data_IF_727420022216
#
_entry.id   IF_727420022216
#
_cell.length_a   1.000
_cell.length_b   1.000
_cell.length_c   1.000
_cell.angle_alpha   90.00
_cell.angle_beta   90.00
_cell.angle_gamma   90.00
#
_symmetry.space_group_name_H-M   'P 1'
#
loop_
_entity.id
_entity.type
_entity.pdbx_description
1 polymer ?
#
# COMPACT_ATOMS: atom_id res chain seq x y z
N UNK A 1 -34.83 27.55 75.24
CA UNK A 1 -35.02 26.14 74.06
C UNK A 1 -33.71 26.18 73.15
N UNK A 2 -33.22 25.39 73.65
CA UNK A 2 -31.93 24.77 72.61
C UNK A 2 -32.64 23.90 71.37
N UNK A 3 -32.58 24.03 70.15
CA UNK A 3 -33.11 23.19 69.12
C UNK A 3 -32.15 22.91 68.62
N UNK A 4 -30.68 21.80 68.88
CA UNK A 4 -30.37 20.75 67.86
C UNK A 4 -30.63 20.02 66.81
N UNK A 5 -31.00 20.51 65.77
CA UNK A 5 -31.41 19.69 64.87
C UNK A 5 -29.91 18.57 64.61
N UNK A 6 -29.38 17.28 64.91
CA UNK A 6 -28.88 16.71 64.08
C UNK A 6 -29.13 15.92 62.70
N UNK A 7 -28.17 15.75 61.56
CA UNK A 7 -28.46 15.00 60.25
C UNK A 7 -28.30 14.00 60.49
N UNK A 8 -29.82 13.11 60.14
CA UNK A 8 -30.03 11.65 60.49
C UNK A 8 -28.74 11.14 59.66
N UNK A 9 -28.48 9.71 60.40
CA UNK A 9 -27.47 8.78 59.70
C UNK A 9 -27.80 8.29 58.35
N UNK A 10 -29.28 8.65 58.31
CA UNK A 10 -29.80 8.11 56.89
C UNK A 10 -29.72 9.23 55.27
N UNK A 11 -29.15 10.39 56.11
CA UNK A 11 -29.11 11.78 55.16
C UNK A 11 -27.47 11.96 54.96
N UNK A 12 -26.82 11.43 55.59
CA UNK A 12 -25.32 11.33 55.43
C UNK A 12 -25.04 9.83 54.51
N UNK A 13 -25.62 8.98 54.53
CA UNK A 13 -25.31 7.47 53.86
C UNK A 13 -25.96 8.27 52.12
N UNK A 14 -27.35 8.82 52.50
CA UNK A 14 -27.62 9.63 50.64
C UNK A 14 -26.95 10.62 50.23
N UNK A 15 -26.13 11.05 50.76
CA UNK A 15 -24.70 12.07 50.66
C UNK A 15 -23.49 11.55 50.17
N UNK A 16 -22.95 10.22 50.29
CA UNK A 16 -21.89 10.08 50.33
C UNK A 16 -21.97 8.91 48.99
N UNK A 17 -23.72 8.19 49.15
CA UNK A 17 -24.04 7.52 47.63
C UNK A 17 -24.26 8.62 46.60
N UNK A 18 -24.83 9.69 46.68
CA UNK A 18 -24.55 10.68 45.67
C UNK A 18 -23.42 10.85 44.67
N UNK A 19 -22.58 11.02 46.05
CA UNK A 19 -21.28 11.55 45.94
C UNK A 19 -20.21 10.89 45.18
N UNK A 20 -20.34 9.21 45.20
CA UNK A 20 -19.55 8.21 44.52
C UNK A 20 -20.13 8.26 42.98
N UNK A 21 -21.69 8.56 43.05
CA UNK A 21 -22.17 8.34 41.47
C UNK A 21 -21.59 9.41 40.55
N UNK A 22 -20.88 10.43 40.81
CA UNK A 22 -20.56 11.65 40.32
C UNK A 22 -18.82 11.52 39.53
N UNK A 23 -18.13 10.79 40.00
CA UNK A 23 -16.70 10.50 39.47
C UNK A 23 -16.74 8.98 39.06
N UNK A 24 -17.48 8.66 38.15
CA UNK A 24 -16.96 7.70 37.05
C UNK A 24 -16.01 8.31 36.82
N UNK A 25 -15.02 7.89 37.29
CA UNK A 25 -13.86 7.87 36.12
C UNK A 25 -13.97 7.23 35.27
N UNK A 26 -14.29 7.83 34.02
CA UNK A 26 -13.53 7.37 32.75
C UNK A 26 -12.68 6.84 32.87
N UNK A 27 -12.36 5.81 33.15
CA UNK A 27 -10.67 5.09 33.08
C UNK A 27 -10.62 5.86 30.95
N UNK A 28 -10.13 6.79 31.41
CA UNK A 28 -9.77 7.40 29.43
C UNK A 28 -8.28 6.38 29.44
N UNK A 29 -8.64 4.96 29.25
CA UNK A 29 -6.97 4.47 28.60
C UNK A 29 -6.18 5.39 28.00
N UNK A 30 -5.14 6.18 28.52
CA UNK A 30 -4.34 7.18 27.72
C UNK A 30 -3.88 6.35 26.85
N UNK A 31 -4.80 7.29 25.53
CA UNK A 31 -4.50 6.86 24.01
C UNK A 31 -2.53 6.78 23.71
N UNK A 32 -2.27 5.89 24.11
CA UNK A 32 -1.02 5.51 23.41
C UNK A 32 -1.31 5.65 21.87
N UNK A 33 -0.23 6.62 21.29
CA UNK A 33 0.14 5.74 20.01
C UNK A 33 1.36 5.47 19.27
N UNK A 34 1.48 4.55 18.99
CA UNK A 34 3.02 4.17 18.33
C UNK A 34 4.11 4.89 17.98
N UNK A 35 4.98 4.76 18.16
CA UNK A 35 6.60 5.33 18.09
C UNK A 35 6.07 4.91 16.29
N UNK A 36 7.21 5.72 16.38
CA UNK A 36 7.67 5.53 14.58
C UNK A 36 8.74 4.48 14.37
N UNK A 37 9.30 3.82 15.08
CA UNK A 37 9.73 2.57 15.08
C UNK A 37 8.82 1.66 15.38
N UNK A 38 7.96 1.68 16.14
CA UNK A 38 6.60 0.62 16.35
C UNK A 38 5.88 0.25 14.56
N UNK A 39 5.97 1.71 14.11
CA UNK A 39 5.14 1.76 13.30
C UNK A 39 5.87 1.48 11.90
N UNK A 40 7.05 1.48 11.81
CA UNK A 40 8.25 0.59 10.90
C UNK A 40 7.84 -0.67 10.93
N UNK A 41 8.15 -0.90 12.37
CA UNK A 41 8.13 -2.42 12.88
C UNK A 41 6.76 -3.69 12.13
N UNK A 42 5.62 -2.63 12.29
CA UNK A 42 4.48 -3.40 11.95
C UNK A 42 4.22 -3.49 9.83
N UNK A 43 4.74 -2.24 8.96
CA UNK A 43 4.88 -2.38 7.84
C UNK A 43 6.27 -3.71 7.49
N UNK A 44 7.18 -3.40 8.43
CA UNK A 44 7.81 -5.03 8.21
C UNK A 44 7.47 -6.01 8.47
N UNK A 45 6.92 -6.23 9.29
CA UNK A 45 6.17 -7.55 9.95
C UNK A 45 5.34 -8.31 9.08
N UNK A 46 4.95 -7.33 8.32
CA UNK A 46 3.30 -7.54 7.44
C UNK A 46 3.75 -7.78 6.21
N UNK A 47 4.48 -6.96 5.87
CA UNK A 47 5.08 -6.20 4.46
C UNK A 47 4.84 -7.90 3.50
N UNK A 48 4.60 -7.90 2.18
CA UNK A 48 4.16 -8.71 1.36
C UNK A 48 5.07 -10.02 1.19
N UNK A 49 5.10 -10.89 0.76
CA UNK A 49 5.92 -11.95 -0.61
C UNK A 49 4.88 -12.02 -1.91
N UNK A 50 5.83 -11.14 -3.25
CA UNK A 50 5.31 -10.98 -4.67
C UNK A 50 6.00 -12.16 -4.96
N UNK A 51 5.11 -13.42 -5.36
CA UNK A 51 5.66 -14.17 -6.46
C UNK A 51 5.40 -13.27 -8.19
N UNK A 52 6.24 -13.33 -8.87
CA UNK A 52 5.76 -12.64 -9.85
C UNK A 52 6.41 -13.54 -11.21
N UNK A 53 5.05 -13.13 -12.61
CA UNK A 53 5.51 -13.71 -13.53
C UNK A 53 6.55 -12.69 -14.30
N UNK A 54 7.40 -13.33 -15.12
CA UNK A 54 8.56 -12.61 -15.63
C UNK A 54 8.01 -13.04 -16.86
N UNK A 55 8.76 -11.75 -17.84
CA UNK A 55 8.73 -11.80 -19.09
C UNK A 55 9.96 -11.68 -19.93
N UNK A 56 10.80 -12.35 -19.53
CA UNK A 56 12.12 -12.75 -19.81
C UNK A 56 12.63 -13.02 -20.92
N UNK A 57 12.14 -13.11 -22.71
CA UNK A 57 12.59 -13.57 -24.14
C UNK A 57 12.86 -12.33 -24.87
N UNK A 58 13.38 -12.93 -25.65
CA UNK A 58 13.42 -11.64 -26.66
C UNK A 58 14.37 -10.28 -26.74
N UNK A 59 15.21 -10.60 -25.85
CA UNK A 59 15.99 -9.26 -25.25
C UNK A 59 14.53 -8.30 -24.42
N UNK A 60 13.93 -8.92 -23.55
CA UNK A 60 13.08 -7.88 -22.94
C UNK A 60 13.35 -8.28 -21.43
N UNK A 61 14.60 -8.75 -21.25
CA UNK A 61 15.30 -9.01 -19.86
C UNK A 61 15.28 -8.05 -18.56
N UNK A 62 15.09 -8.42 -17.50
CA UNK A 62 14.96 -7.52 -16.38
C UNK A 62 13.33 -6.34 -15.89
N UNK A 63 12.90 -5.92 -17.40
CA UNK A 63 11.86 -5.29 -17.11
C UNK A 63 10.86 -5.73 -16.21
N UNK A 64 10.42 -7.04 -16.10
CA UNK A 64 9.57 -7.49 -15.12
C UNK A 64 9.67 -7.33 -13.64
N UNK A 65 10.79 -6.69 -13.29
CA UNK A 65 11.28 -6.22 -11.74
C UNK A 65 10.54 -5.19 -11.70
N UNK A 66 10.15 -5.42 -9.91
CA UNK A 66 9.10 -4.38 -9.40
C UNK A 66 10.46 -3.14 -9.46
N UNK A 67 10.06 -2.03 -9.59
CA UNK A 67 10.68 -0.68 -9.82
C UNK A 67 10.59 0.28 -8.76
N UNK A 68 11.18 1.16 -8.56
CA UNK A 68 11.76 2.18 -7.58
C UNK A 68 11.16 3.72 -8.85
N UNK A 69 10.69 4.56 -8.34
CA UNK A 69 10.32 6.32 -9.08
C UNK A 69 11.70 6.61 -9.56
N UNK A 70 12.38 6.62 -8.64
CA UNK A 70 13.68 7.57 -9.56
C UNK A 70 15.18 6.06 -9.58
N UNK A 71 14.77 5.16 -10.13
CA UNK A 71 15.41 4.12 -10.92
C UNK A 71 16.55 4.46 -11.75
N UNK A 72 16.76 5.49 -12.54
CA UNK A 72 18.01 5.58 -13.39
C UNK A 72 18.56 6.65 -12.16
N UNK A 73 17.93 7.56 -11.58
CA UNK A 73 18.75 9.17 -10.83
C UNK A 73 19.17 10.39 -11.23
N UNK A 74 17.93 10.48 -12.68
CA UNK A 74 18.37 11.78 -13.56
C UNK A 74 17.22 12.55 -12.82
N UNK A 75 16.33 12.05 -11.62
CA UNK A 75 14.76 13.48 -11.59
C UNK A 75 13.88 13.65 -12.56
N UNK A 76 14.15 12.83 -13.68
CA UNK A 76 12.97 13.01 -14.46
C UNK A 76 11.43 11.87 -14.77
N UNK A 77 11.17 11.92 -13.95
CA UNK A 77 9.99 10.75 -14.23
C UNK A 77 9.17 10.61 -15.57
N UNK A 78 9.21 11.59 -16.17
CA UNK A 78 8.63 11.31 -17.19
C UNK A 78 9.17 10.96 -18.46
N UNK A 79 10.66 10.47 -18.35
CA UNK A 79 11.40 9.60 -19.27
C UNK A 79 11.48 8.19 -18.94
N UNK A 80 11.22 7.62 -17.50
CA UNK A 80 10.95 6.40 -16.89
C UNK A 80 10.66 5.30 -18.09
N UNK A 81 9.54 5.75 -18.98
CA UNK A 81 9.06 4.19 -20.01
C UNK A 81 10.51 4.08 -20.88
N UNK A 82 10.82 5.33 -21.36
CA UNK A 82 12.19 4.92 -22.30
C UNK A 82 13.56 4.38 -21.29
N UNK A 83 13.81 4.37 -20.44
CA UNK A 83 14.72 4.84 -19.52
C UNK A 83 14.61 2.76 -19.48
N UNK A 84 13.47 2.48 -18.69
CA UNK A 84 13.00 1.20 -18.32
C UNK A 84 12.85 0.18 -19.80
N UNK A 85 12.77 0.74 -20.64
CA UNK A 85 13.23 -0.17 -21.80
C UNK A 85 14.23 -0.30 -22.60
N UNK A 86 15.57 0.16 -22.02
CA UNK A 86 16.58 -0.52 -22.14
C UNK A 86 17.73 -1.00 -21.14
N UNK A 87 16.68 -1.34 -20.49
CA UNK A 87 17.42 -2.09 -19.23
C UNK A 87 18.49 -3.31 -19.54
N UNK A 88 18.29 -3.73 -20.89
CA UNK A 88 19.33 -4.84 -21.19
C UNK A 88 20.45 -4.32 -21.04
N UNK A 89 21.19 -3.19 -21.68
CA UNK A 89 21.71 -2.51 -21.44
C UNK A 89 22.71 -1.94 -20.19
N UNK A 90 22.00 -2.25 -19.11
CA UNK A 90 22.11 -2.02 -17.75
C UNK A 90 22.93 -3.16 -17.68
N UNK A 91 21.59 -4.59 -17.59
CA UNK A 91 22.56 -6.00 -17.70
C UNK A 91 23.43 -6.61 -18.07
N UNK A 92 23.81 -6.20 -19.63
CA UNK A 92 24.95 -5.82 -20.50
C UNK A 92 26.03 -5.57 -19.55
N UNK A 93 25.85 -4.16 -19.28
CA UNK A 93 27.36 -3.75 -18.69
C UNK A 93 27.36 -3.72 -17.45
N UNK A 94 26.50 -4.72 -16.68
CA UNK A 94 26.95 -4.96 -15.40
C UNK A 94 27.51 -6.40 -15.30
N UNK A 95 27.07 -7.13 -16.67
CA UNK A 95 28.51 -8.42 -16.80
C UNK A 95 29.71 -8.11 -16.97
N UNK A 96 30.16 -7.01 -17.15
CA UNK A 96 31.76 -6.48 -17.48
C UNK A 96 31.75 -5.55 -16.00
N UNK A 97 31.08 -5.55 -15.15
CA UNK A 97 31.42 -4.46 -13.89
C UNK A 97 31.68 -2.91 -14.46
N UNK A 98 31.64 -2.55 -15.90
CA UNK A 98 31.44 -1.27 -16.12
C UNK A 98 30.05 -1.16 -17.75
N UNK A 99 30.03 0.08 -17.36
CA UNK A 99 28.77 0.77 -18.58
C UNK A 99 28.08 2.18 -17.74
N UNK A 100 27.62 2.26 -18.71
CA UNK A 100 26.77 3.60 -18.72
C UNK A 100 26.04 4.10 -17.75
N UNK A 101 25.56 2.99 -17.58
CA UNK A 101 23.92 2.81 -17.11
C UNK A 101 24.51 2.74 -15.34
N UNK A 102 25.80 2.61 -15.26
CA UNK A 102 26.36 2.27 -13.44
C UNK A 102 25.95 2.84 -12.42
N UNK A 103 25.75 3.92 -12.41
CA UNK A 103 25.14 4.80 -11.49
C UNK A 103 23.12 4.71 -11.15
N UNK A 104 22.34 3.67 -12.18
CA UNK A 104 21.25 3.79 -12.06
C UNK A 104 21.22 2.76 -10.86
N UNK A 105 20.05 2.87 -10.19
CA UNK A 105 19.93 2.32 -8.77
C UNK A 105 18.38 1.58 -9.07
N UNK A 106 18.11 0.29 -9.49
CA UNK A 106 17.14 -0.72 -9.54
C UNK A 106 17.76 -1.60 -7.90
N UNK A 107 16.77 -1.02 -7.62
CA UNK A 107 16.20 -1.44 -5.98
C UNK A 107 14.74 -1.87 -6.21
N UNK A 108 13.94 -3.20 -6.15
CA UNK A 108 12.85 -3.00 -5.86
C UNK A 108 12.32 -2.42 -4.79
N UNK A 109 11.04 -1.80 -5.05
CA UNK A 109 10.81 -0.90 -3.72
C UNK A 109 9.06 -0.97 -3.66
N UNK A 110 8.82 -1.32 -2.41
CA UNK A 110 7.19 -1.12 -2.64
C UNK A 110 7.00 0.47 -2.16
N UNK A 111 6.44 1.10 -2.01
CA UNK A 111 5.79 2.40 -1.14
C UNK A 111 4.73 2.47 -0.36
N UNK A 112 4.88 2.35 0.72
CA UNK A 112 4.41 1.88 2.04
C UNK A 112 3.73 3.61 3.14
N UNK A 113 2.93 3.52 3.89
CA UNK A 113 2.27 4.01 4.52
C UNK A 113 1.23 3.06 5.50
N UNK A 114 0.98 3.59 6.67
CA UNK A 114 -0.35 3.02 7.48
C UNK A 114 -1.01 4.01 7.98
N UNK A 115 -2.47 3.71 8.50
CA UNK A 115 -3.68 4.53 9.17
C UNK A 115 -3.41 3.61 10.46
N UNK A 116 -3.30 4.56 11.20
CA UNK A 116 -3.70 4.07 12.30
C UNK A 116 -4.75 4.77 13.41
N UNK A 117 -5.66 4.15 14.14
CA UNK A 117 -6.98 4.96 14.26
C UNK A 117 -7.68 3.82 15.61
N UNK A 118 -8.21 4.15 16.38
CA UNK A 118 -9.06 3.24 17.23
C UNK A 118 -10.22 3.23 16.76
N UNK A 119 -10.91 1.64 16.70
CA UNK A 119 -11.97 1.12 16.62
C UNK A 119 -12.67 0.54 17.69
N UNK A 120 -14.49 0.33 18.34
CA UNK A 120 -14.66 -0.10 19.20
C UNK A 120 -13.24 0.15 20.62
N UNK A 121 -12.73 0.80 21.12
CA UNK A 121 -12.00 1.14 22.34
C UNK A 121 -10.63 -0.13 21.92
N UNK A 122 -10.66 -0.48 20.66
CA UNK A 122 -8.72 -0.90 20.08
C UNK A 122 -8.02 -0.46 19.41
N UNK A 123 -7.24 -0.42 19.20
CA UNK A 123 -6.43 -0.04 18.19
C UNK A 123 -6.19 -0.26 16.91
N UNK A 124 -6.48 0.09 15.72
CA UNK A 124 -5.96 -0.89 14.72
C UNK A 124 -5.46 0.03 13.62
N UNK A 125 -4.70 -1.22 12.46
CA UNK A 125 -3.69 -0.86 11.72
C UNK A 125 -4.70 -0.58 10.53
N UNK A 126 -4.45 -0.02 9.24
CA UNK A 126 -4.60 -0.28 7.48
C UNK A 126 -3.13 0.00 7.27
N UNK A 127 -2.30 -1.06 6.98
CA UNK A 127 -1.26 -1.34 6.27
C UNK A 127 -1.21 -1.30 4.46
N UNK A 128 -0.22 -0.78 3.99
CA UNK A 128 -0.75 -0.43 2.90
C UNK A 128 0.64 -0.34 1.71
N UNK A 129 0.45 -1.17 0.79
CA UNK A 129 1.70 -1.31 -0.07
C UNK A 129 1.47 -1.14 -1.27
N UNK A 130 2.39 -0.56 -1.78
CA UNK A 130 2.00 -0.25 -3.21
C UNK A 130 3.57 -0.68 -4.15
N UNK A 131 2.95 -1.43 -5.01
CA UNK A 131 3.62 -2.13 -6.57
C UNK A 131 3.94 -1.76 -7.43
N UNK A 132 5.11 -0.59 -7.96
CA UNK A 132 5.29 0.30 -8.92
C UNK A 132 6.16 0.18 -10.04
N UNK A 133 5.14 0.03 -10.95
CA UNK A 133 5.77 -0.06 -12.75
C UNK A 133 6.39 0.92 -13.04
N UNK A 134 7.78 1.31 -13.77
CA UNK A 134 7.91 2.02 -14.25
C UNK A 134 7.54 2.04 -16.25
N UNK A 135 6.88 0.77 -16.23
CA UNK A 135 6.31 0.50 -17.89
C UNK A 135 5.32 -0.41 -17.39
N UNK A 136 4.30 -0.45 -18.30
CA UNK A 136 3.18 -1.12 -18.38
C UNK A 136 2.68 -1.59 -19.86
N UNK A 137 1.93 -2.01 -20.63
CA UNK A 137 1.88 -2.46 -21.75
C UNK A 137 1.20 -1.00 -22.49
N UNK A 138 0.32 0.03 -21.84
CA UNK A 138 0.11 0.90 -22.52
C UNK A 138 0.40 2.41 -22.39
N UNK A 139 1.26 2.60 -21.05
CA UNK A 139 1.71 3.10 -19.92
C UNK A 139 2.98 3.24 -19.12
N UNK A 140 2.90 4.45 -18.23
CA UNK A 140 4.09 4.65 -17.54
C UNK A 140 3.35 4.93 -16.55
N UNK A 141 4.18 4.59 -14.86
CA UNK A 141 3.60 5.22 -14.15
C UNK A 141 2.28 4.08 -13.53
N UNK A 142 2.55 2.98 -13.80
CA UNK A 142 1.60 1.65 -12.93
C UNK A 142 1.60 1.22 -11.57
N UNK A 143 0.49 1.01 -10.97
CA UNK A 143 0.19 1.00 -9.68
C UNK A 143 -0.42 0.18 -9.42
N UNK A 144 -0.13 -0.65 -8.24
CA UNK A 144 -0.90 -1.87 -7.66
C UNK A 144 -0.68 -1.29 -6.61
N UNK A 145 -1.86 -1.80 -5.28
CA UNK A 145 -2.03 -1.38 -4.15
C UNK A 145 -2.62 -3.09 -3.33
N UNK A 146 -1.68 -3.48 -2.19
CA UNK A 146 -1.75 -4.74 -1.47
C UNK A 146 -2.83 -3.76 -0.03
N UNK A 147 -4.06 -3.79 0.42
CA UNK A 147 -4.26 -3.51 1.95
C UNK A 147 -4.26 -4.30 2.92
N UNK A 148 -4.18 -3.93 4.17
CA UNK A 148 -4.60 -4.65 5.25
C UNK A 148 -4.95 -4.31 6.46
N UNK A 149 -6.22 -4.91 7.23
CA UNK A 149 -6.75 -4.37 7.98
C UNK A 149 -6.21 -5.14 9.05
N UNK A 150 -5.21 -4.73 10.30
CA UNK A 150 -4.48 -5.42 11.09
C UNK A 150 -5.53 -4.83 13.00
N UNK A 151 -6.03 -5.38 13.28
CA UNK A 151 -7.02 -5.09 15.02
C UNK A 151 -5.97 -5.66 15.95
N UNK A 152 -6.55 -5.24 17.02
CA UNK A 152 -5.92 -5.18 18.51
C UNK A 152 -4.14 -4.86 18.28
N UNK A 153 -4.22 -3.59 17.69
CA UNK A 153 -2.82 -3.48 17.89
C UNK A 153 -1.65 -2.67 18.65
N UNK A 154 -0.67 -3.82 19.14
CA UNK A 154 -0.02 -3.78 20.61
C UNK A 154 1.21 -2.52 20.13
N UNK A 155 2.17 -2.45 21.42
CA UNK A 155 3.22 -1.80 21.04
C UNK A 155 4.15 -2.44 20.52
N UNK A 156 3.98 -3.47 19.93
CA UNK A 156 4.89 -4.58 18.94
C UNK A 156 4.25 -5.19 17.87
N UNK A 157 4.50 -5.68 17.06
CA UNK A 157 3.49 -6.87 15.54
C UNK A 157 4.40 -8.31 16.66
N UNK A 158 3.01 -9.28 16.35
CA UNK A 158 3.22 -10.79 16.76
C UNK A 158 2.90 -10.95 17.83
N UNK A 159 2.34 -9.87 18.95
CA UNK A 159 1.76 -9.57 20.22
C UNK A 159 0.06 -9.62 20.46
N UNK A 160 -0.72 -10.61 19.83
CA UNK A 160 -1.82 -10.99 19.88
C UNK A 160 -2.67 -9.77 19.10
N UNK A 161 -2.18 -9.07 18.21
CA UNK A 161 -2.73 -8.88 17.29
C UNK A 161 -3.63 -9.76 15.78
N UNK A 162 -4.33 -9.32 15.15
CA UNK A 162 -4.58 -10.12 13.90
C UNK A 162 -5.03 -9.53 12.47
N UNK A 163 -4.66 -10.25 11.68
CA UNK A 163 -5.04 -9.78 10.01
C UNK A 163 -6.93 -9.73 9.93
N UNK A 164 -7.38 -8.75 9.87
CA UNK A 164 -8.99 -8.84 9.60
C UNK A 164 -9.00 -9.43 7.77
N UNK A 165 -8.69 -8.71 7.38
CA UNK A 165 -8.87 -8.54 6.05
C UNK A 165 -7.55 -8.52 4.94
N UNK A 166 -7.59 -8.95 3.97
CA UNK A 166 -6.39 -8.31 2.91
C UNK A 166 -7.29 -7.60 1.65
N UNK A 167 -7.04 -6.96 1.18
CA UNK A 167 -7.46 -6.28 0.03
C UNK A 167 -6.58 -6.16 -0.95
N UNK A 168 -6.72 -6.27 -2.16
CA UNK A 168 -5.47 -6.19 -3.63
C UNK A 168 -5.78 -5.56 -4.56
N UNK A 169 -5.94 -4.92 -5.81
CA UNK A 169 -6.22 -4.37 -6.77
C UNK A 169 -5.83 -5.13 -7.54
N UNK A 170 -6.96 -4.93 -8.80
CA UNK A 170 -6.62 -5.73 -9.87
C UNK A 170 -7.52 -5.18 -11.00
N UNK A 171 -7.21 -4.63 -11.77
CA UNK A 171 -7.61 -3.28 -12.70
C UNK A 171 -8.49 -2.02 -12.05
N UNK A 172 -9.56 -2.01 -12.10
CA UNK A 172 -10.28 -1.50 -11.83
C UNK A 172 -11.30 -1.93 -10.35
N UNK A 173 -10.70 -3.01 -9.83
CA UNK A 173 -11.19 -4.05 -8.86
C UNK A 173 -10.77 -4.00 -7.88
N UNK A 174 -10.95 -3.82 -6.84
CA UNK A 174 -10.44 -4.03 -5.30
C UNK A 174 -11.04 -5.44 -4.74
N UNK A 175 -10.49 -6.26 -4.92
CA UNK A 175 -10.36 -7.96 -4.66
C UNK A 175 -10.17 -8.10 -3.37
N UNK A 176 -11.16 -8.53 -1.56
CA UNK A 176 -11.04 -8.96 -0.53
C UNK A 176 -10.98 -9.91 -0.13
N UNK A 177 -10.12 -10.20 0.57
CA UNK A 177 -10.29 -11.72 1.34
C UNK A 177 -10.44 -11.71 3.10
N UNK A 178 -11.11 -12.16 3.55
CA UNK A 178 -11.20 -12.06 5.26
C UNK A 178 -10.14 -13.34 5.96
N UNK A 179 -10.38 -12.70 7.30
CA UNK A 179 -9.30 -13.98 7.92
C UNK A 179 -9.74 -15.23 8.14
N UNK A 180 -10.85 -15.04 7.98
CA UNK A 180 -11.15 -16.93 7.85
C UNK A 180 -11.52 -17.43 6.42
N UNK A 181 -11.16 -17.00 4.90
CA UNK A 181 -10.92 -17.05 4.12
C UNK A 181 -9.46 -18.48 3.23
N UNK A 182 -9.76 -19.38 2.92
CA UNK A 182 -9.10 -20.32 3.12
C UNK A 182 -7.71 -20.05 1.80
N UNK A 183 -8.34 -19.51 0.95
CA UNK A 183 -7.10 -18.51 -0.17
C UNK A 183 -6.69 -17.86 0.30
N UNK A 184 -6.99 -17.21 1.30
CA UNK A 184 -5.97 -15.49 2.55
C UNK A 184 -4.32 -17.10 3.08
N UNK A 185 -3.29 -16.93 2.47
CA UNK A 185 -2.44 -16.95 2.63
C UNK A 185 -1.20 -16.68 3.38
N UNK A 186 -0.75 -17.13 4.32
CA UNK A 186 1.08 -15.91 5.19
C UNK A 186 2.21 -17.05 5.18
N UNK A 187 3.42 -16.14 4.80
CA UNK A 187 4.15 -16.99 5.04
C UNK A 187 4.54 -16.49 6.72
N UNK A 188 4.67 -17.49 7.53
CA UNK A 188 4.77 -16.90 8.98
C UNK A 188 6.36 -17.08 9.62
N UNK A 189 6.84 -16.49 9.44
CA UNK A 189 8.19 -16.59 10.59
C UNK A 189 8.39 -16.24 11.66
N UNK A 190 9.90 -16.09 12.38
CA UNK A 190 9.86 -15.45 13.43
C UNK A 190 10.07 -13.89 13.61
N UNK A 191 10.47 -12.94 12.19
CA UNK A 191 10.22 -11.58 12.12
C UNK A 191 9.03 -11.13 11.10
N UNK A 192 7.73 -11.92 10.93
CA UNK A 192 7.06 -11.34 10.08
C UNK A 192 5.83 -12.58 9.98
N UNK A 193 4.53 -12.12 9.21
CA UNK A 193 3.79 -12.73 8.91
C UNK A 193 3.31 -11.66 7.38
N UNK A 194 3.55 -12.49 6.78
CA UNK A 194 3.97 -12.24 5.15
C UNK A 194 2.72 -12.74 4.16
N UNK A 195 1.61 -11.95 3.94
CA UNK A 195 0.83 -12.63 2.65
C UNK A 195 1.30 -12.69 1.74
N UNK A 196 0.74 -14.24 0.79
CA UNK A 196 1.32 -14.55 -0.25
C UNK A 196 0.29 -13.89 -1.92
N UNK A 197 1.07 -12.69 -2.18
CA UNK A 197 0.38 -12.43 -3.46
C UNK A 197 1.45 -12.87 -4.67
N UNK A 198 0.35 -13.11 -5.68
CA UNK A 198 0.75 -13.66 -6.91
C UNK A 198 0.99 -12.31 -7.69
N UNK A 199 1.73 -11.65 -8.85
CA UNK A 199 1.64 -10.88 -9.85
C UNK A 199 1.84 -11.22 -11.49
N UNK A 200 0.87 -10.39 -11.68
CA UNK A 200 0.65 -11.23 -13.48
C UNK A 200 2.13 -9.68 -13.97
N UNK A 201 2.81 -10.39 -15.30
CA UNK A 201 3.09 -9.71 -15.70
C UNK A 201 2.63 -9.19 -17.54
N UNK A 202 2.85 -7.74 -17.95
CA UNK A 202 2.40 -7.19 -19.00
C UNK A 202 2.86 -7.80 -20.10
N UNK A 203 2.12 -8.78 -20.72
CA UNK A 203 2.57 -9.25 -22.74
C UNK A 203 1.54 -8.77 -23.25
N UNK A 204 2.79 -8.83 -24.77
CA UNK A 204 1.49 -8.57 -25.51
C UNK A 204 1.41 -9.97 -26.27
N UNK A 205 1.13 -10.98 -25.52
CA UNK A 205 0.51 -12.10 -25.88
C UNK A 205 -0.65 -12.46 -25.53
N UNK A 206 -1.79 -13.02 -26.12
CA UNK A 206 -2.85 -12.58 -26.09
C UNK A 206 -4.11 -13.68 -25.32
N UNK A 207 -3.43 -14.09 -24.44
CA UNK A 207 -4.09 -15.39 -23.93
C UNK A 207 -3.48 -15.53 -22.33
N UNK A 208 -3.09 -14.74 -21.93
CA UNK A 208 -2.54 -15.14 -20.47
C UNK A 208 -3.37 -14.29 -19.46
N UNK A 209 -3.40 -14.26 -18.32
CA UNK A 209 -2.91 -13.25 -16.64
C UNK A 209 -2.53 -11.91 -17.52
N UNK A 210 -3.29 -10.81 -17.80
CA UNK A 210 -2.79 -9.89 -18.39
C UNK A 210 -3.08 -8.29 -17.54
N UNK A 211 -1.85 -7.78 -17.55
CA UNK A 211 -1.39 -6.32 -17.23
C UNK A 211 -1.12 -5.90 -15.62
N UNK A 212 -0.33 -6.84 -15.17
CA UNK A 212 0.30 -6.52 -13.89
C UNK A 212 -0.59 -6.60 -12.50
N UNK A 213 -1.46 -7.27 -12.74
CA UNK A 213 -2.75 -7.57 -11.87
C UNK A 213 -2.05 -8.68 -10.36
N UNK A 214 -2.45 -8.12 -9.43
CA UNK A 214 -2.50 -8.67 -8.35
C UNK A 214 -3.01 -9.87 -8.15
N UNK A 215 -2.86 -10.74 -7.51
CA UNK A 215 -3.66 -12.55 -6.99
C UNK A 215 -3.40 -12.85 -5.78
N UNK A 216 -4.38 -12.92 -4.90
CA UNK A 216 -3.93 -14.28 -3.61
C UNK A 216 -3.43 -15.43 -4.06
N UNK A 217 -2.71 -16.06 -3.76
CA UNK A 217 -1.99 -17.29 -3.90
C UNK A 217 -2.71 -17.97 -2.81
N UNK A 218 -3.81 -19.50 -3.42
CA UNK A 218 -4.43 -20.27 -2.58
C UNK A 218 -3.87 -21.12 -2.36
N UNK A 219 -2.73 -21.56 -2.55
CA UNK A 219 -1.69 -22.74 -2.07
C UNK A 219 -1.30 -22.28 -1.02
N UNK A 220 -1.29 -22.69 0.80
CA UNK A 220 -0.39 -22.52 1.78
C UNK A 220 0.98 -22.33 2.06
N UNK A 221 2.08 -21.60 2.71
CA UNK A 221 3.17 -21.60 2.37
C UNK A 221 3.71 -22.86 2.84
N UNK A 222 3.37 -23.38 3.50
CA UNK A 222 3.70 -25.12 3.92
C UNK A 222 3.81 -25.57 2.95
N UNK A 223 3.27 -25.54 1.52
CA UNK A 223 3.34 -25.99 0.04
C UNK A 223 4.51 -25.49 -0.70
N UNK A 224 4.02 -23.99 -0.42
CA UNK A 224 5.29 -23.65 -1.69
C UNK A 224 6.54 -23.52 -0.64
N UNK A 225 6.88 -23.58 -0.21
CA UNK A 225 8.10 -23.65 0.94
C UNK A 225 8.60 -25.00 0.60
N UNK A 226 7.69 -26.35 0.69
CA UNK A 226 8.10 -27.59 0.26
C UNK A 226 9.00 -27.66 -1.40
N UNK A 227 8.16 -26.75 -2.14
CA UNK A 227 8.16 -26.39 -3.47
C UNK A 227 9.47 -25.89 -3.78
N UNK A 228 9.75 -24.59 -3.31
CA UNK A 228 10.89 -23.72 -3.63
C UNK A 228 11.89 -24.11 -3.08
N UNK A 229 12.60 -25.10 -2.60
CA UNK A 229 13.61 -25.74 -1.85
C UNK A 229 13.54 -27.45 -2.98
N UNK A 230 13.14 -27.19 -3.59
CA UNK A 230 12.96 -28.89 -4.74
C UNK A 230 13.65 -28.28 -6.02
N UNK A 231 14.87 -28.96 -6.03
CA UNK A 231 15.47 -28.72 -7.91
C UNK A 231 14.43 -29.38 -9.04
N UNK A 232 13.97 -30.15 -8.97
CA UNK A 232 12.64 -30.68 -9.38
C UNK A 232 11.31 -30.44 -9.91
N UNK A 233 11.12 -29.44 -8.51
CA UNK A 233 9.10 -29.03 -8.54
C UNK A 233 9.06 -27.84 -9.92
N UNK A 234 8.53 -27.54 -10.23
CA UNK A 234 7.54 -26.47 -11.55
C UNK A 234 7.80 -25.52 -10.36
N UNK A 235 7.87 -24.55 -10.78
CA UNK A 235 7.62 -22.87 -10.16
C UNK A 235 6.66 -22.41 -10.64
N UNK A 236 5.13 -22.96 -10.21
CA UNK A 236 3.65 -22.69 -10.12
C UNK A 236 2.75 -22.52 -8.78
N UNK A 237 2.26 -21.79 -9.03
CA UNK A 237 1.04 -21.47 -7.54
C UNK A 237 -0.20 -21.74 -8.39
N UNK A 238 -0.95 -22.08 -7.45
CA UNK A 238 -2.49 -21.72 -7.79
C UNK A 238 -3.16 -20.78 -6.84
N UNK A 239 -4.02 -19.85 -8.13
CA UNK A 239 -4.31 -18.16 -7.34
C UNK A 239 -5.83 -18.23 -7.45
N UNK A 240 -5.89 -16.96 -6.59
CA UNK A 240 -7.66 -17.15 -6.67
C UNK A 240 -8.41 -17.03 -8.21
N UNK A 241 -9.69 -17.07 -8.51
CA UNK A 241 -10.42 -17.19 -9.39
C UNK A 241 -9.35 -17.83 -11.15
N UNK A 242 -8.76 -18.75 -10.30
CA UNK A 242 -7.89 -19.33 -11.98
C UNK A 242 -7.94 -20.54 -11.12
N UNK A 243 -8.76 -21.72 -12.77
CA UNK A 243 -8.37 -23.04 -12.09
C UNK A 243 -7.06 -23.89 -12.62
N UNK A 244 -6.18 -22.70 -13.25
CA UNK A 244 -4.95 -23.20 -13.64
C UNK A 244 -3.86 -22.87 -13.13
N UNK A 245 -3.02 -23.41 -12.40
CA UNK A 245 -1.60 -22.96 -11.55
C UNK A 245 -1.23 -21.95 -12.86
N UNK A 246 -0.21 -21.13 -11.95
CA UNK A 246 0.44 -19.74 -12.88
C UNK A 246 1.66 -20.04 -12.48
N UNK A 247 2.88 -19.81 -13.81
CA UNK A 247 4.24 -19.61 -13.31
C UNK A 247 4.65 -18.41 -12.38
N UNK A 248 5.58 -18.77 -11.83
CA UNK A 248 6.20 -17.94 -10.90
C UNK A 248 8.04 -17.84 -11.37
N UNK A 249 8.40 -16.48 -11.68
CA UNK A 249 9.29 -16.44 -12.79
C UNK A 249 10.58 -15.37 -11.83
N UNK A 250 9.85 -14.74 -10.48
CA UNK A 250 10.69 -14.08 -9.76
C UNK A 250 10.08 -14.29 -7.88
N UNK A 251 10.77 -14.29 -6.91
CA UNK A 251 10.27 -13.90 -5.98
C UNK A 251 10.42 -12.65 -5.53
N UNK A 252 9.97 -11.70 -5.16
CA UNK A 252 10.57 -10.22 -4.13
C UNK A 252 9.95 -10.64 -2.48
N UNK A 253 10.99 -10.39 -1.87
CA UNK A 253 10.90 -10.88 -0.22
C UNK A 253 11.17 -9.58 0.73
N UNK A 254 10.42 -9.04 1.82
CA UNK A 254 10.97 -7.61 1.99
C UNK A 254 12.10 -8.00 2.83
N UNK A 255 12.81 -6.91 2.53
CA UNK A 255 14.66 -6.95 3.45
C UNK A 255 14.73 -6.66 5.09
N UNK A 256 13.45 -6.19 5.35
CA UNK A 256 12.66 -5.99 6.49
C UNK A 256 13.15 -7.52 7.57
N UNK A 257 12.79 -8.30 7.29
CA UNK A 257 12.55 -9.52 7.36
C UNK A 257 13.24 -10.58 7.36
N UNK A 258 14.37 -10.90 8.21
CA UNK A 258 15.78 -11.67 8.02
C UNK A 258 15.43 -13.04 7.66
N UNK A 259 14.27 -13.67 8.34
CA UNK A 259 13.85 -15.17 8.74
C UNK A 259 13.54 -15.45 7.26
N UNK A 260 12.38 -14.03 6.60
CA UNK A 260 12.01 -14.64 5.10
C UNK A 260 13.13 -14.11 4.19
N UNK A 261 14.00 -13.57 3.80
CA UNK A 261 14.89 -13.52 3.36
C UNK A 261 15.95 -14.90 3.69
N UNK A 262 16.22 -15.14 4.49
CA UNK A 262 17.08 -16.15 4.73
C UNK A 262 16.29 -17.68 3.88
N UNK A 263 15.09 -17.41 4.47
CA UNK A 263 14.08 -19.18 3.95
C UNK A 263 14.09 -18.95 2.34
N UNK A 264 14.13 -17.60 1.83
CA UNK A 264 14.04 -17.66 0.11
C UNK A 264 15.68 -17.80 -0.18
N UNK A 265 16.67 -17.67 0.42
CA UNK A 265 17.61 -17.22 -0.10
C UNK A 265 17.82 -15.95 -1.03
N UNK A 266 16.69 -14.95 -0.52
CA UNK A 266 16.91 -13.56 -1.80
C UNK A 266 18.20 -12.73 -1.95
N UNK A 267 18.51 -12.14 -3.00
CA UNK A 267 19.49 -11.50 -2.82
C UNK A 267 19.34 -10.03 -3.04
N UNK A 268 20.28 -9.30 -3.41
CA UNK A 268 19.59 -7.48 -3.26
C UNK A 268 20.43 -7.39 -4.97
N UNK A 269 18.95 -6.98 -5.41
CA UNK A 269 19.66 -6.54 -6.77
C UNK A 269 20.08 -5.20 -6.97
N UNK A 270 21.32 -5.07 -7.67
CA UNK A 270 22.34 -3.63 -7.93
C UNK A 270 22.82 -4.26 -9.16
N UNK A 271 23.71 -3.37 -9.67
CA UNK A 271 24.92 -3.16 -10.58
C UNK A 271 25.10 -4.69 -10.71
N UNK A 272 25.96 -5.29 -9.82
CA UNK A 272 26.68 -6.47 -10.01
C UNK A 272 26.26 -7.46 -9.70
N UNK A 273 25.08 -7.33 -9.01
CA UNK A 273 24.05 -9.16 -9.05
C UNK A 273 22.94 -9.09 -10.10
N UNK A 274 22.87 -8.20 -11.03
CA UNK A 274 21.98 -7.98 -11.61
C UNK A 274 21.83 -9.22 -12.95
N UNK A 275 23.08 -9.32 -13.77
CA UNK A 275 22.91 -10.54 -14.60
C UNK A 275 22.31 -12.07 -14.17
N UNK A 276 23.05 -12.27 -12.50
CA UNK A 276 22.54 -13.39 -11.93
C UNK A 276 21.13 -13.25 -11.65
N UNK A 277 20.43 -12.53 -11.95
CA UNK A 277 18.80 -12.43 -11.01
C UNK A 277 17.93 -12.05 -12.03
N UNK A 278 18.27 -12.27 -13.28
CA UNK A 278 17.28 -11.48 -14.32
C UNK A 278 16.74 -13.63 -14.86
N UNK A 279 15.43 -14.05 -15.00
CA UNK A 279 14.92 -15.10 -14.80
C UNK A 279 15.10 -15.62 -15.94
N UNK A 280 15.09 -14.99 -17.13
CA UNK A 280 15.35 -15.42 -18.91
C UNK A 280 14.25 -15.89 -18.98
N UNK A 281 13.30 -16.45 -17.92
CA UNK A 281 12.10 -17.30 -18.85
C UNK A 281 10.69 -16.23 -19.24
N UNK A 282 10.08 -17.14 -20.51
CA UNK A 282 8.94 -15.97 -20.82
C UNK A 282 7.82 -16.47 -19.71
N UNK A 283 6.98 -15.99 -20.07
CA UNK A 283 5.64 -15.80 -19.57
C UNK A 283 4.98 -17.16 -19.53
N UNK A 284 5.20 -18.00 -20.67
CA UNK A 284 4.41 -19.04 -21.14
C UNK A 284 5.20 -20.56 -20.85
N UNK A 285 6.31 -19.75 -20.75
CA UNK A 285 7.55 -21.01 -20.01
C UNK A 285 7.53 -21.50 -18.69
N UNK A 286 7.40 -22.83 -18.16
CA UNK A 286 7.67 -23.14 -16.98
C UNK A 286 9.16 -23.42 -16.58
N UNK A 287 9.40 -22.39 -15.55
CA UNK A 287 10.56 -22.25 -15.16
C UNK A 287 10.31 -23.76 -13.64
N UNK A 288 11.95 -24.26 -13.04
CA UNK A 288 11.76 -24.87 -11.78
C UNK A 288 12.37 -23.64 -10.65
N UNK A 289 11.44 -23.93 -9.78
CA UNK A 289 12.08 -23.54 -8.37
C UNK A 289 13.48 -23.24 -8.07
N UNK A 290 14.05 -24.13 -8.73
CA UNK A 290 15.95 -23.76 -8.40
C UNK A 290 16.35 -22.98 -9.82
N UNK A 291 15.50 -22.36 -10.49
CA UNK A 291 15.66 -21.59 -11.27
C UNK A 291 15.40 -19.85 -11.13
N UNK A 292 14.09 -19.55 -10.40
CA UNK A 292 13.61 -18.71 -9.51
C UNK A 292 14.06 -17.77 -9.27
N UNK A 293 14.78 -16.61 -9.96
CA UNK A 293 15.68 -15.60 -8.97
C UNK A 293 14.70 -14.80 -7.82
N UNK A 294 15.59 -14.60 -6.36
CA UNK A 294 14.96 -14.45 -5.08
C UNK A 294 15.10 -13.11 -5.17
N UNK A 295 15.01 -12.09 -4.68
CA UNK A 295 15.35 -10.61 -4.77
C UNK A 295 14.70 -9.72 -3.82
N UNK A 296 15.68 -8.92 -2.89
CA UNK A 296 15.00 -8.42 -1.59
C UNK A 296 14.53 -7.15 -2.28
N UNK A 297 12.83 -6.53 -2.10
CA UNK A 297 12.56 -4.97 -1.91
C UNK A 297 12.85 -4.64 -0.40
N UNK A 298 12.64 -3.41 -0.69
CA UNK A 298 12.68 -2.54 0.13
C UNK A 298 11.81 -1.70 0.25
N UNK A 299 11.03 -1.23 2.26
CA UNK A 299 9.76 -0.14 1.43
C UNK A 299 10.64 1.04 1.77
N UNK A 300 9.67 2.37 1.32
CA UNK A 300 10.18 3.45 1.04
C UNK A 300 8.53 3.97 1.56
N UNK A 301 8.52 5.54 1.37
CA UNK A 301 7.29 6.35 2.03
C UNK A 301 6.30 6.36 1.00
N UNK A 302 4.95 6.92 1.10
CA UNK A 302 4.37 6.94 0.20
C UNK A 302 4.58 8.92 0.28
N UNK A 303 5.14 8.93 1.15
CA UNK A 303 4.93 10.48 1.24
C UNK A 303 6.05 11.52 0.34
N UNK A 304 7.06 10.20 0.30
CA UNK A 304 8.29 10.72 -0.90
C UNK A 304 8.14 11.50 -2.35
N UNK A 305 7.20 10.59 -3.00
CA UNK A 305 6.12 10.76 -4.20
C UNK A 305 5.71 12.04 -4.12
N UNK A 306 4.78 12.58 -3.45
CA UNK A 306 3.60 13.32 -3.00
C UNK A 306 3.75 14.85 -3.82
N UNK A 307 4.91 15.20 -2.91
CA UNK A 307 5.67 16.17 -3.39
C UNK A 307 5.92 16.96 -4.89
N UNK A 308 6.41 15.65 -5.88
CA UNK A 308 6.45 15.60 -6.92
C UNK A 308 5.37 15.88 -7.81
N UNK A 309 4.05 15.75 -7.38
CA UNK A 309 2.95 16.25 -7.98
C UNK A 309 2.62 18.16 -7.38
N UNK A 310 3.40 18.68 -6.40
CA UNK A 310 2.29 19.34 -5.95
C UNK A 310 2.70 20.69 -6.70
N UNK A 311 1.64 21.95 -7.46
CA UNK A 311 1.95 22.50 -7.99
C UNK A 311 2.99 23.74 -8.14
N UNK A 312 4.16 23.55 -6.69
CA UNK A 312 4.95 24.53 -6.56
C UNK A 312 6.58 23.63 -6.25
N UNK A 313 6.25 21.98 -6.41
CA UNK A 313 7.38 20.96 -6.35
C UNK A 313 8.03 20.99 -7.49
N UNK A 314 8.25 21.49 -8.95
CA UNK A 314 8.84 21.39 -9.99
C UNK A 314 8.10 20.69 -10.37
N UNK A 315 6.53 19.75 -10.54
CA UNK A 315 5.83 19.18 -11.33
C UNK A 315 5.69 19.13 -12.87
N UNK A 316 6.30 20.10 -13.59
CA UNK A 316 6.29 20.18 -15.10
C UNK A 316 7.43 19.24 -15.34
N UNK A 317 8.46 19.14 -14.88
CA UNK A 317 9.15 17.79 -15.48
C UNK A 317 8.34 16.51 -15.18
N UNK A 318 7.62 16.01 -14.58
CA UNK A 318 6.83 14.88 -14.15
C UNK A 318 5.47 14.66 -14.58
N UNK A 319 4.52 15.77 -14.77
CA UNK A 319 3.22 15.93 -14.68
C UNK A 319 2.83 16.74 -15.57
N UNK A 320 0.92 16.87 -15.74
CA UNK A 320 1.24 17.93 -17.01
C UNK A 320 -0.03 18.37 -15.99
N UNK A 321 -0.39 19.74 -16.11
CA UNK A 321 -1.24 20.97 -15.40
C UNK A 321 -2.79 20.54 -15.61
N UNK A 322 -3.15 19.96 -16.41
CA UNK A 322 -4.53 20.05 -17.36
C UNK A 322 -5.46 19.15 -16.73
N UNK A 323 -5.16 18.22 -15.61
CA UNK A 323 -6.18 17.85 -14.34
C UNK A 323 -5.13 17.77 -13.05
N UNK A 324 -6.02 18.70 -12.45
CA UNK A 324 -5.71 18.26 -10.57
C UNK A 324 -6.46 18.39 -9.47
N UNK A 325 -6.09 17.59 -8.37
CA UNK A 325 -6.98 17.66 -7.14
C UNK A 325 -6.10 18.41 -6.03
N UNK A 326 -6.95 19.40 -5.71
CA UNK A 326 -7.31 20.02 -4.41
C UNK A 326 -7.55 19.22 -2.77
N UNK A 327 -6.72 20.00 -2.56
CA UNK A 327 -6.41 18.74 -1.02
C UNK A 327 -6.16 20.06 -0.18
N UNK A 328 -6.89 20.04 1.17
CA UNK A 328 -7.34 20.83 2.39
C UNK A 328 -6.09 20.31 2.93
N UNK A 329 -4.50 20.58 3.05
CA UNK A 329 -3.49 20.31 3.86
C UNK A 329 -3.20 21.10 5.39
N UNK A 330 -4.07 20.17 6.68
CA UNK A 330 -3.73 20.59 7.97
C UNK A 330 -2.63 21.06 8.40
N UNK A 331 -1.21 19.62 7.74
CA UNK A 331 0.22 20.36 8.06
C UNK A 331 0.84 19.93 6.82
N UNK A 332 2.10 20.37 7.07
CA UNK A 332 2.62 20.23 5.68
C UNK A 332 3.44 19.03 5.90
N UNK A 333 3.66 18.22 4.37
CA UNK A 333 4.45 17.38 3.94
C UNK A 333 6.32 18.32 4.45
N UNK A 334 6.42 16.75 5.69
CA UNK A 334 7.91 17.62 6.01
C UNK A 334 9.28 16.54 5.41
N UNK A 335 10.13 16.69 5.14
CA UNK A 335 11.24 15.70 4.72
C UNK A 335 11.92 15.38 6.20
N UNK A 336 13.35 14.51 5.77
CA UNK A 336 13.50 13.79 6.87
C UNK A 336 14.65 15.12 7.68
N UNK A 337 14.93 16.23 6.87
CA UNK A 337 15.75 17.28 7.28
C UNK A 337 15.22 17.90 7.90
N UNK A 338 13.75 18.15 8.32
CA UNK A 338 12.63 18.71 8.77
C UNK A 338 12.52 19.74 8.09
N UNK A 339 12.33 19.56 6.67
CA UNK A 339 11.97 20.99 5.75
C UNK A 339 10.80 20.69 5.33
N UNK A 340 9.51 21.61 5.53
CA UNK A 340 8.45 21.72 4.45
C UNK A 340 8.49 21.64 3.01
N UNK A 341 8.40 20.22 2.68
CA UNK A 341 8.54 19.83 0.81
C UNK A 341 6.54 20.56 0.52
N UNK A 342 5.52 20.08 0.95
CA UNK A 342 4.36 21.20 0.57
C UNK A 342 4.08 21.79 1.96
N UNK A 343 3.36 22.74 1.75
CA UNK A 343 2.84 23.65 2.80
C UNK A 343 1.49 23.27 3.42
N UNK A 344 1.29 23.58 4.12
CA UNK A 344 -0.61 23.40 4.93
C UNK A 344 -1.28 24.45 3.94
N UNK A 345 -2.63 24.51 4.20
CA UNK A 345 -3.68 25.18 3.48
C UNK A 345 -4.01 24.57 2.58
N UNK A 346 -4.94 25.23 1.63
CA UNK A 346 -5.23 24.54 0.30
C UNK A 346 -4.35 24.74 -0.47
N UNK A 347 -4.01 23.12 -1.63
CA UNK A 347 -3.34 22.79 -2.24
C UNK A 347 -3.44 21.69 -3.19
N UNK A 348 -3.09 22.21 -4.46
CA UNK A 348 -2.92 21.67 -5.84
C UNK A 348 -2.15 20.55 -6.22
N UNK A 349 -2.12 19.42 -6.44
CA UNK A 349 -1.63 18.30 -6.85
C UNK A 349 -2.01 17.97 -8.28
N UNK A 350 -1.04 18.13 -9.20
CA UNK A 350 -1.44 17.93 -10.94
C UNK A 350 -1.01 16.67 -11.36
N UNK A 351 -1.74 15.48 -11.67
CA UNK A 351 -2.21 14.13 -11.82
C UNK A 351 -1.82 13.48 -12.93
N UNK A 352 -2.05 14.10 -14.33
CA UNK A 352 -1.83 12.94 -15.47
C UNK A 352 -0.34 13.39 -15.45
N UNK A 353 0.08 12.23 -15.76
CA UNK A 353 1.07 11.44 -16.40
C UNK A 353 2.10 12.34 -17.52
N UNK A 354 3.23 13.23 -17.15
CA UNK A 354 4.01 13.35 -18.66
C UNK A 354 4.61 12.22 -19.11
N UNK A 355 4.81 11.82 -20.18
CA UNK A 355 5.44 10.90 -21.03
C UNK A 355 5.66 10.85 -22.39
N UNK A 356 7.44 11.83 -21.97
CA UNK A 356 8.29 12.28 -23.01
C UNK A 356 8.47 11.27 -24.35
N UNK A 357 8.38 9.83 -23.80
CA UNK A 357 8.23 9.54 -25.21
C UNK A 357 6.80 9.44 -26.19
N UNK A 358 5.71 9.61 -26.05
CA UNK A 358 4.64 9.78 -26.26
C UNK A 358 4.38 11.18 -27.21
N UNK A 359 3.70 10.82 -28.40
CA UNK A 359 3.69 12.49 -29.13
C UNK A 359 2.61 13.08 -28.40
N UNK A 360 1.64 12.63 -28.03
CA UNK A 360 0.81 13.27 -27.05
C UNK A 360 1.07 14.40 -25.87
N UNK A 361 2.77 13.84 -24.87
CA UNK A 361 3.10 13.95 -24.24
C UNK A 361 2.87 13.15 -22.96
N UNK A 362 2.11 12.03 -23.13
CA UNK A 362 0.98 11.30 -22.21
C UNK A 362 0.68 10.24 -22.73
N UNK A 363 0.48 9.57 -21.74
CA UNK A 363 -0.47 8.24 -21.86
C UNK A 363 -1.51 8.02 -21.28
N UNK A 364 -2.25 8.67 -20.57
CA UNK A 364 -3.27 9.28 -20.23
C UNK A 364 -4.23 8.78 -19.37
N UNK A 365 -2.87 7.79 -18.09
CA UNK A 365 -2.68 7.56 -16.82
C UNK A 365 -2.84 8.78 -15.58
N UNK A 366 -3.33 8.77 -14.93
CA UNK A 366 -3.27 9.65 -13.63
C UNK A 366 -1.88 8.76 -12.93
N UNK A 367 -1.37 9.97 -12.21
CA UNK A 367 -0.64 9.85 -10.63
C UNK A 367 -1.41 9.42 -9.62
N UNK A 368 -0.71 8.96 -8.48
CA UNK A 368 -0.97 8.52 -7.07
C UNK A 368 -1.95 9.03 -6.37
N UNK A 369 -2.17 10.13 -6.78
CA UNK A 369 -3.44 11.49 -5.77
C UNK A 369 -4.91 11.31 -6.31
N UNK A 370 -4.90 10.56 -7.63
CA UNK A 370 -6.11 10.41 -9.09
C UNK A 370 -7.06 8.78 -8.77
N UNK A 371 -6.10 8.18 -7.88
CA UNK A 371 -6.31 7.03 -7.13
C UNK A 371 -7.53 7.57 -6.00
N UNK A 372 -8.45 7.14 -6.27
CA UNK A 372 -9.42 7.28 -5.18
C UNK A 372 -9.29 6.21 -3.72
N UNK A 373 -8.48 5.33 -4.18
CA UNK A 373 -8.26 4.13 -3.29
C UNK A 373 -7.43 4.80 -2.42
N UNK A 374 -6.45 5.95 -2.76
CA UNK A 374 -5.80 6.76 -1.97
C UNK A 374 -6.31 7.21 -0.47
N UNK A 375 -7.86 7.60 -0.68
CA UNK A 375 -8.29 7.62 0.69
C UNK A 375 -9.15 6.37 1.49
N UNK A 376 -9.09 5.20 0.54
CA UNK A 376 -10.01 4.29 0.98
C UNK A 376 -10.95 4.09 0.29
N UNK A 377 -11.69 5.02 -0.59
CA UNK A 377 -12.37 5.41 -1.69
C UNK A 377 -12.23 4.33 -2.33
N UNK A 378 -13.14 2.89 -2.70
CA UNK A 378 -13.32 1.99 -3.45
C UNK A 378 -14.45 1.07 -2.98
N UNK A 379 -14.83 0.42 -3.92
CA UNK A 379 -15.80 -0.50 -4.05
C UNK A 379 -14.69 -2.28 -3.67
N UNK A 380 -15.17 -3.07 -2.16
CA UNK A 380 -14.67 -4.00 -2.35
C UNK A 380 -15.07 -5.28 -3.06
N UNK A 381 -14.81 -6.40 -3.32
CA UNK A 381 -15.43 -7.26 -4.61
C UNK A 381 -14.75 -8.80 -3.69
N UNK A 382 -16.17 -9.56 -3.74
CA UNK A 382 -15.14 -11.09 -3.24
C UNK A 382 -14.23 -11.63 -4.68
N UNK A 383 -15.01 -11.63 -5.40
CA UNK A 383 -14.40 -11.93 -6.93
C UNK A 383 -14.50 -10.89 -7.77
N UNK A 384 -13.56 -10.95 -9.05
CA UNK A 384 -13.30 -10.07 -9.81
C UNK A 384 -14.43 -10.38 -10.68
N UNK A 385 -15.31 -9.56 -11.35
CA UNK A 385 -16.16 -9.63 -12.76
C UNK A 385 -15.45 -9.47 -13.65
N UNK A 386 -16.01 -9.85 -15.22
CA UNK A 386 -15.80 -9.45 -16.60
C UNK A 386 -15.91 -8.18 -16.91
N UNK A 387 -14.84 -7.48 -16.53
CA UNK A 387 -14.75 -6.46 -17.61
C UNK A 387 -15.75 -5.35 -16.84
N UNK A 388 -15.40 -4.34 -15.72
CA UNK A 388 -16.06 -3.03 -15.98
C UNK A 388 -17.51 -2.76 -14.77
N UNK A 389 -17.59 -3.31 -14.07
CA UNK A 389 -18.55 -3.74 -13.09
C UNK A 389 -18.29 -3.71 -11.50
N UNK A 390 -17.56 -2.51 -11.64
CA UNK A 390 -16.88 -2.34 -9.76
C UNK A 390 -18.27 -1.41 -9.69
N UNK A 391 -19.09 -1.58 -8.44
CA UNK A 391 -20.06 -0.47 -8.06
C UNK A 391 -19.41 0.30 -7.55
N UNK A 392 -20.02 1.87 -8.05
CA UNK A 392 -19.43 3.32 -7.99
C UNK A 392 -19.50 3.68 -6.73
N UNK A 393 -18.91 3.33 -5.60
CA UNK A 393 -18.38 4.01 -4.64
C UNK A 393 -17.72 5.64 -4.96
N UNK A 394 -16.89 5.30 -5.60
CA UNK A 394 -16.18 6.43 -5.55
C UNK A 394 -16.28 7.66 -6.18
N UNK A 395 -17.77 8.00 -6.91
CA UNK A 395 -17.75 8.95 -7.63
C UNK A 395 -19.18 9.66 -5.80
N UNK A 396 -19.81 8.97 -5.68
CA UNK A 396 -20.77 9.34 -4.37
C UNK A 396 -19.74 9.89 -3.23
N UNK A 397 -18.82 9.28 -2.78
CA UNK A 397 -17.99 9.84 -1.90
C UNK A 397 -17.68 10.93 -2.01
N UNK A 398 -16.84 11.24 -3.16
CA UNK A 398 -16.67 12.87 -3.57
C UNK A 398 -17.91 13.43 -3.48
N UNK A 399 -18.91 13.24 -4.09
CA UNK A 399 -19.79 14.40 -4.35
C UNK A 399 -20.65 14.54 -2.53
N UNK A 400 -21.82 13.84 -3.01
CA UNK A 400 -22.50 14.00 -1.08
C UNK A 400 -23.20 12.42 -1.21
N UNK A 401 -22.93 11.58 -1.49
CA UNK A 401 -23.82 10.15 -1.82
C UNK A 401 -22.89 9.43 -1.00
N UNK A 402 -21.79 8.98 -0.74
CA UNK A 402 -21.14 7.85 -0.45
C UNK A 402 -21.29 7.70 1.39
N UNK A 403 -22.41 7.27 2.01
CA UNK A 403 -22.70 6.89 3.11
C UNK A 403 -22.25 5.72 3.56
N UNK A 404 -21.56 6.21 4.87
CA UNK A 404 -20.73 4.86 5.83
C UNK A 404 -21.94 3.83 6.23
N UNK A 405 -21.30 3.01 6.95
CA UNK A 405 -22.42 1.96 8.12
C UNK A 405 -23.29 2.76 8.73
N UNK A 406 -22.61 4.11 9.18
CA UNK A 406 -23.03 4.80 10.32
C UNK A 406 -23.77 5.83 10.07
N UNK A 407 -23.80 6.01 8.93
CA UNK A 407 -24.79 7.43 8.15
C UNK A 407 -24.50 8.32 7.77
N UNK A 408 -22.96 8.12 7.68
CA UNK A 408 -22.24 9.52 7.35
C UNK A 408 -21.22 9.85 6.15
N UNK A 409 -21.47 10.77 5.77
CA UNK A 409 -20.67 11.27 4.68
C UNK A 409 -19.20 11.62 5.27
N UNK A 410 -18.10 11.52 3.94
CA UNK A 410 -16.97 12.15 4.13
C UNK A 410 -16.87 13.42 5.01
N UNK A 411 -17.73 14.57 4.54
CA UNK A 411 -17.57 15.74 4.80
C UNK A 411 -18.71 15.70 6.38
N UNK A 412 -19.32 15.30 6.88
CA UNK A 412 -20.20 15.21 8.19
C UNK A 412 -18.87 14.37 8.75
N UNK A 413 -18.25 13.61 8.46
CA UNK A 413 -17.74 12.76 9.40
C UNK A 413 -15.92 13.37 10.04
N UNK A 414 -15.32 14.38 8.73
CA UNK A 414 -14.43 15.22 9.08
C UNK A 414 -14.70 16.47 9.46
N UNK A 415 -15.78 16.69 9.37
CA UNK A 415 -16.67 18.59 9.51
C UNK A 415 -16.29 19.41 8.50
N UNK A 416 -16.07 18.82 7.66
CA UNK A 416 -16.02 19.70 6.17
C UNK A 416 -17.05 19.23 5.44
N UNK A 417 -18.43 20.37 5.48
CA UNK A 417 -18.84 19.96 5.14
C UNK A 417 -19.13 20.91 3.46
N UNK A 418 -17.81 20.97 3.44
CA UNK A 418 -18.20 21.84 2.51
C UNK A 418 -17.12 21.59 1.42
N UNK A 419 -16.46 20.54 1.58
CA UNK A 419 -15.47 19.66 0.82
C UNK A 419 -16.22 18.76 -0.30
N UNK A 420 -17.36 18.47 0.10
CA UNK A 420 -18.17 17.87 -1.02
C UNK A 420 -17.90 18.14 -2.24
N UNK A 421 -17.64 18.04 -3.79
CA UNK A 421 -17.32 18.45 -4.85
C UNK A 421 -16.08 19.08 -5.23
N UNK A 422 -15.63 19.57 -3.94
CA UNK A 422 -14.55 21.17 -3.99
C UNK A 422 -13.28 21.03 -3.81
N UNK A 423 -12.75 19.62 -2.65
CA UNK A 423 -12.15 19.06 -2.39
C UNK A 423 -11.55 17.89 -1.51
N UNK A 424 -10.36 17.42 -0.95
CA UNK A 424 -10.03 16.53 -0.54
C UNK A 424 -9.57 16.94 0.63
N UNK A 425 -10.16 16.68 2.23
CA UNK A 425 -9.35 16.86 3.36
C UNK A 425 -8.26 15.63 3.61
N UNK A 426 -6.97 16.24 3.87
CA UNK A 426 -5.76 15.76 3.97
C UNK A 426 -5.83 14.57 4.61
N UNK A 427 -6.70 13.92 6.05
CA UNK A 427 -7.08 12.74 6.48
C UNK A 427 -8.46 11.91 6.32
N UNK A 428 -9.09 12.48 5.53
CA UNK A 428 -10.28 11.78 4.34
C UNK A 428 -9.66 10.37 4.16
N UNK A 429 -10.24 9.39 5.19
CA UNK A 429 -9.82 8.39 4.73
C UNK A 429 -11.13 7.15 5.18
N UNK A 430 -11.82 6.30 4.40
CA UNK A 430 -12.31 5.34 4.22
C UNK A 430 -12.10 4.17 5.00
N UNK A 431 -12.73 3.51 6.20
CA UNK A 431 -12.09 1.94 6.30
C UNK A 431 -13.41 1.06 6.29
N UNK A 432 -12.20 0.04 5.45
CA UNK A 432 -13.57 -0.75 4.94
C UNK A 432 -13.10 -1.86 6.39
N UNK A 433 -14.43 -2.88 6.07
CA UNK A 433 -15.06 -3.92 7.34
C UNK A 433 -14.50 -5.48 6.55
N UNK A 434 -14.29 -4.92 5.19
CA UNK A 434 -14.03 -6.27 4.46
C UNK A 434 -15.12 -6.76 3.82
N UNK A 435 -16.38 -6.44 4.52
CA UNK A 435 -17.92 -6.96 3.67
C UNK A 435 -17.79 -6.59 2.74
N UNK A 436 -18.44 -7.38 1.01
CA UNK A 436 -18.92 -6.91 0.25
C UNK A 436 -20.54 -6.71 0.25
N UNK A 437 -20.11 -4.95 -0.39
CA UNK A 437 -21.74 -4.27 -0.46
C UNK A 437 -22.25 -4.18 -2.38
N UNK A 438 -23.01 -5.12 -2.94
CA UNK A 438 -23.56 -5.16 -4.46
C UNK A 438 -23.97 -3.78 -4.38
N UNK A 439 -24.02 -2.77 -3.19
CA UNK A 439 -25.66 -1.93 -3.85
C UNK A 439 -24.68 -0.61 -4.05
N UNK A 440 -25.13 0.15 -5.54
CA UNK A 440 -24.41 1.62 -5.66
C UNK A 440 -24.26 2.74 -4.82
N UNK A 441 -23.32 3.39 -4.65
CA UNK A 441 -23.41 4.77 -3.87
C UNK A 441 -23.21 4.31 -2.52
N UNK A 442 -23.13 3.13 -1.58
CA UNK A 442 -22.75 2.50 -0.46
C UNK A 442 -21.10 1.52 -0.49
N UNK A 443 -20.83 1.34 0.58
CA UNK A 443 -19.85 0.49 1.24
C UNK A 443 -19.22 0.17 2.11
N UNK A 444 -19.79 -0.94 2.79
CA UNK A 444 -19.13 -1.74 4.45
C UNK A 444 -18.18 -0.89 4.83
N UNK A 445 -18.25 0.06 5.89
CA UNK A 445 -17.35 1.07 6.31
C UNK A 445 -17.49 1.97 6.71
N UNK A 446 -16.52 2.55 7.72
CA UNK A 446 -16.67 4.23 8.45
C UNK A 446 -15.80 5.13 7.76
N UNK A 447 -16.32 6.54 7.64
CA UNK A 447 -14.82 7.41 7.49
C UNK A 447 -14.57 7.42 8.97
N UNK A 448 -13.61 7.99 8.95
CA UNK A 448 -12.95 8.16 10.11
C UNK A 448 -12.92 9.68 10.52
N UNK A 449 -13.69 9.81 11.45
CA UNK A 449 -13.57 11.10 12.14
C UNK A 449 -12.63 12.18 11.94
N UNK A 450 -13.03 13.71 12.22
CA UNK A 450 -12.29 14.79 12.28
C UNK A 450 -11.09 14.31 13.66
N UNK A 451 -10.09 14.97 13.15
CA UNK A 451 -8.79 14.81 14.68
C UNK A 451 -8.97 13.27 14.87
N UNK A 452 -9.16 12.29 13.82
CA UNK A 452 -8.42 11.12 14.37
C UNK A 452 -6.90 10.54 14.05
N UNK A 453 -6.12 11.41 13.20
CA UNK A 453 -4.68 11.22 13.23
C UNK A 453 -4.45 11.89 14.55
N UNK A 454 -4.72 12.54 15.38
CA UNK A 454 -3.91 12.83 16.63
C UNK A 454 -3.77 11.80 17.19
N UNK A 455 -2.48 12.04 18.05
CA UNK A 455 -1.80 11.06 19.06
C UNK A 455 -2.66 10.97 19.99
N UNK A 456 -3.16 11.89 20.51
CA UNK A 456 -3.98 12.53 21.75
C UNK A 456 -5.14 11.74 21.69
N UNK A 457 -6.50 11.09 20.07
CA UNK A 457 -7.26 9.93 19.54
C UNK A 457 -6.90 8.76 19.46
N UNK A 458 -5.27 8.63 19.75
CA UNK A 458 -4.47 7.62 19.46
C UNK A 458 -4.36 6.81 17.88
N UNK A 459 -4.21 8.02 16.92
CA UNK A 459 -4.21 7.50 15.71
C UNK A 459 -2.90 8.36 14.80
N UNK A 460 -2.90 8.42 13.79
CA UNK A 460 -1.41 9.02 12.51
C UNK A 460 -1.80 8.44 11.22
N UNK A 461 -1.53 9.31 10.59
CA UNK A 461 -1.89 9.34 9.26
C UNK A 461 -0.25 9.19 8.55
N UNK A 462 0.15 8.35 8.47
CA UNK A 462 1.15 8.00 7.56
C UNK A 462 1.37 8.26 5.87
N UNK A 463 0.55 8.40 5.48
CA UNK A 463 0.35 8.71 4.15
C UNK A 463 1.08 10.05 3.60
N UNK A 464 1.14 10.96 4.61
CA UNK A 464 1.68 12.22 5.14
C UNK A 464 3.01 12.63 5.42
N UNK A 465 3.81 11.22 6.35
CA UNK A 465 4.61 11.18 7.00
C UNK A 465 5.42 10.56 6.77
N UNK A 466 7.16 10.55 6.54
CA UNK A 466 7.95 10.01 6.63
C UNK A 466 8.53 9.29 7.44
N UNK A 467 8.47 7.70 7.06
CA UNK A 467 8.78 6.53 8.43
C UNK A 467 10.30 6.33 8.21
N UNK A 468 10.55 5.89 6.93
CA UNK A 468 11.76 5.19 6.65
C UNK A 468 12.36 6.48 5.88
N UNK A 469 13.74 6.24 6.36
CA UNK A 469 15.36 7.16 5.38
C UNK A 469 14.78 6.85 4.10
N UNK A 470 14.65 8.15 3.54
CA UNK A 470 14.65 8.33 2.45
C UNK A 470 16.56 7.90 1.99
N UNK A 471 17.05 6.17 2.25
CA UNK A 471 18.45 6.08 2.58
C UNK A 471 19.34 6.87 1.41
N UNK A 472 20.18 8.67 1.88
CA UNK A 472 20.95 8.45 0.80
C UNK A 472 22.18 7.88 1.31
N UNK A 473 22.37 6.72 -0.25
CA UNK A 473 23.44 5.45 0.12
C UNK A 473 24.35 5.51 1.03
N UNK A 474 24.51 4.38 1.80
CA UNK A 474 25.67 3.76 1.48
C UNK A 474 26.30 3.40 0.35
N UNK A 475 27.84 3.77 0.34
CA UNK A 475 28.48 3.30 -1.13
C UNK A 475 28.38 2.05 -1.36
#
# INVERSE_FOLDING_TARGET
>A
MHFKRGISPAALTALVLLAMGLFSDSAFAQSWSLTPAQRQAYLQYYAPIILKRGNGNNNEHGRDWVTNFDFDRDGNFANNRQNWKILNQYIDGAQYGTGAYSHWRIRPTLYTSLIEFVDGGAKSLVLIYHVYHALDESGIHDWERIEMLVRNVGGSPGSGEYVDHVTITRHHEHIVRRSYDSSLNFMQTATGKHVLIWQAEWSTRTLATDKQELHFVTNPYSWVGSQHVSPTARAEVNINNEDKKKNVHYAFVPEGSPAAVSAWNASPLNYSTAPGLVSRYDNETNARWGAVPRITYELQDLADILPTHWQYGGYQTHWLDTKGIDILMESPIINESGQAEVSAGMQRFFTPSRDSSESSQTDGREGYLDKTWFYGVHSIERDADRSGSSADFKTPAYQTGGLDSRGRTRGSASGYLNSHNAFWWQHDYFVHTGDVNDKDSAETGFWLPGAWYQAANGGFDGRWVQLFDDRPWAP
#
